data_IF_624236810008
#
_entry.id   IF_624236810008
#
_cell.length_a   1.000
_cell.length_b   1.000
_cell.length_c   1.000
_cell.angle_alpha   90.00
_cell.angle_beta   90.00
_cell.angle_gamma   90.00
#
_symmetry.space_group_name_H-M   'P 1'
#
loop_
_entity.id
_entity.type
_entity.pdbx_description
1 polymer ?
#
# COMPACT_ATOMS: atom_id res chain seq x y z
N UNK A 1 6.06 70.16 -4.70
CA UNK A 1 6.86 69.28 -4.01
C UNK A 1 7.34 68.12 -4.59
N UNK A 2 8.60 67.90 -4.58
CA UNK A 2 9.03 66.72 -5.35
C UNK A 2 8.83 65.80 -4.59
N UNK A 3 8.83 64.03 -5.43
CA UNK A 3 8.02 62.82 -5.71
C UNK A 3 9.47 62.06 -4.52
N UNK A 4 8.39 61.90 -3.14
CA UNK A 4 9.62 60.68 -2.24
C UNK A 4 9.99 59.58 -3.01
N UNK A 5 11.33 59.36 -2.48
CA UNK A 5 11.87 58.26 -2.76
C UNK A 5 11.76 56.87 -2.63
N UNK A 6 12.14 55.69 -3.88
CA UNK A 6 11.15 54.60 -3.09
C UNK A 6 11.81 54.01 -2.22
N UNK A 7 10.78 52.78 -1.63
CA UNK A 7 11.23 52.20 -0.33
C UNK A 7 12.36 51.27 -0.13
N UNK A 8 13.56 51.05 0.21
CA UNK A 8 15.01 50.00 -0.26
C UNK A 8 14.36 48.69 0.19
N UNK A 9 14.67 48.28 -0.70
CA UNK A 9 14.64 46.47 -1.31
C UNK A 9 15.13 45.66 -0.02
N UNK A 10 14.08 44.64 0.31
CA UNK A 10 14.32 43.85 1.25
C UNK A 10 15.82 42.81 0.78
N UNK A 11 16.59 43.04 2.33
CA UNK A 11 17.76 42.51 2.79
C UNK A 11 17.99 40.70 1.74
N UNK A 12 18.35 40.86 0.95
CA UNK A 12 18.79 38.94 0.31
C UNK A 12 19.07 37.94 1.74
N UNK A 13 18.23 37.23 2.42
CA UNK A 13 18.79 36.18 3.26
C UNK A 13 18.95 35.35 2.35
N UNK A 14 20.82 35.17 2.80
CA UNK A 14 21.75 34.48 2.66
C UNK A 14 21.29 32.98 2.59
N UNK A 15 21.51 31.44 1.73
CA UNK A 15 20.92 30.57 1.76
C UNK A 15 21.48 30.00 3.37
N UNK A 16 21.03 29.37 4.28
CA UNK A 16 21.44 28.61 5.34
C UNK A 16 22.16 27.81 4.30
N UNK A 17 23.62 27.32 4.77
CA UNK A 17 24.16 25.86 4.20
C UNK A 17 23.16 24.92 4.80
N UNK A 18 23.15 24.00 4.09
CA UNK A 18 21.90 22.78 4.37
C UNK A 18 23.29 22.01 5.50
N UNK A 19 22.40 21.07 6.83
CA UNK A 19 23.11 20.80 7.94
C UNK A 19 24.08 19.71 7.07
N UNK A 20 25.38 19.92 7.70
CA UNK A 20 25.94 18.49 7.33
C UNK A 20 25.63 17.73 7.92
N UNK A 21 25.88 16.34 7.00
CA UNK A 21 25.21 15.01 7.39
C UNK A 21 26.06 14.47 8.48
N UNK A 22 25.18 14.66 9.46
CA UNK A 22 26.00 13.83 11.06
C UNK A 22 26.54 12.43 11.02
N UNK A 23 27.69 12.22 9.91
CA UNK A 23 28.60 11.29 10.25
C UNK A 23 27.69 9.79 11.48
N UNK A 24 26.97 8.92 11.20
CA UNK A 24 26.58 8.12 11.85
C UNK A 24 27.99 7.20 12.53
N UNK A 25 28.67 7.59 13.82
CA UNK A 25 30.20 6.51 13.52
C UNK A 25 29.24 5.34 14.24
N UNK A 26 29.41 4.11 13.23
CA UNK A 26 29.11 3.09 14.76
C UNK A 26 30.58 2.66 14.84
N UNK A 27 30.69 3.23 15.97
CA UNK A 27 32.14 2.71 16.31
C UNK A 27 32.59 2.06 17.73
N UNK A 28 32.82 0.90 16.56
CA UNK A 28 33.72 -0.65 17.07
C UNK A 28 32.22 -1.61 17.28
N UNK A 29 32.46 -2.54 16.30
CA UNK A 29 32.99 -3.69 16.53
C UNK A 29 33.29 -4.32 14.78
N UNK A 30 34.39 -4.72 14.63
CA UNK A 30 35.25 -5.59 13.25
C UNK A 30 33.57 -6.07 12.69
N UNK A 31 33.60 -6.05 11.30
CA UNK A 31 32.84 -7.33 10.10
C UNK A 31 32.37 -8.36 10.87
N UNK A 32 31.36 -8.31 11.25
CA UNK A 32 30.47 -9.57 11.59
C UNK A 32 29.27 -9.61 10.64
N UNK A 33 29.12 -10.72 10.30
CA UNK A 33 27.26 -10.80 9.59
C UNK A 33 26.70 -10.81 11.00
N UNK A 34 25.31 -10.37 10.80
CA UNK A 34 24.03 -10.15 12.12
C UNK A 34 24.40 -11.86 12.73
N UNK A 35 25.30 -11.58 13.73
CA UNK A 35 25.09 -12.18 14.87
C UNK A 35 24.90 -11.88 16.06
N UNK A 36 23.71 -13.31 16.33
CA UNK A 36 22.98 -12.95 17.81
C UNK A 36 22.24 -14.35 18.08
N UNK A 37 21.74 -14.58 19.17
CA UNK A 37 20.98 -15.89 19.52
C UNK A 37 19.21 -15.04 19.03
N UNK A 38 18.54 -15.70 18.63
CA UNK A 38 17.16 -15.42 17.95
C UNK A 38 16.81 -16.04 18.71
N UNK A 39 15.03 -15.87 18.57
CA UNK A 39 13.94 -16.49 19.56
C UNK A 39 12.93 -16.93 18.61
N UNK A 40 12.16 -17.49 18.97
CA UNK A 40 10.90 -18.68 18.45
C UNK A 40 9.38 -17.89 18.19
N UNK A 41 8.82 -17.86 17.36
CA UNK A 41 7.81 -17.21 16.74
C UNK A 41 6.86 -17.42 17.75
N UNK A 42 5.96 -16.85 18.73
CA UNK A 42 5.25 -16.59 19.72
C UNK A 42 6.19 -16.82 20.78
N UNK A 43 7.42 -16.79 20.77
CA UNK A 43 8.12 -16.47 22.16
C UNK A 43 7.55 -15.55 23.49
N UNK A 44 7.56 -15.93 24.27
CA UNK A 44 7.47 -14.59 25.46
C UNK A 44 7.93 -13.48 26.04
N UNK A 45 7.36 -12.46 26.06
CA UNK A 45 8.62 -11.20 26.62
C UNK A 45 9.54 -11.65 27.37
N UNK A 46 10.03 -12.33 28.18
CA UNK A 46 10.97 -12.39 29.44
C UNK A 46 11.96 -13.27 28.25
N UNK A 47 11.35 -13.79 27.09
CA UNK A 47 12.35 -14.90 26.50
C UNK A 47 13.12 -14.17 25.44
N UNK A 48 11.93 -13.00 24.78
CA UNK A 48 12.83 -12.29 23.82
C UNK A 48 13.91 -11.17 24.41
N UNK A 49 13.42 -10.75 25.85
CA UNK A 49 13.80 -9.83 26.79
C UNK A 49 15.81 -10.54 26.94
N UNK A 50 15.13 -11.81 26.97
CA UNK A 50 16.78 -12.65 27.34
C UNK A 50 17.65 -12.46 26.23
N UNK A 51 17.09 -12.35 24.36
CA UNK A 51 17.63 -12.98 23.14
C UNK A 51 18.05 -11.42 23.19
N UNK A 52 17.44 -10.14 23.51
CA UNK A 52 18.48 -8.77 23.20
C UNK A 52 18.90 -8.13 24.67
N UNK A 53 19.01 -8.98 25.36
CA UNK A 53 19.45 -8.35 26.58
C UNK A 53 21.03 -7.39 26.75
N UNK A 54 21.50 -8.25 25.90
CA UNK A 54 23.33 -7.38 25.73
C UNK A 54 23.16 -6.68 24.36
N UNK A 55 22.03 -6.29 23.45
CA UNK A 55 22.19 -5.88 22.03
C UNK A 55 22.10 -4.36 23.03
N UNK A 56 22.91 -3.49 22.05
CA UNK A 56 22.65 -1.91 21.59
C UNK A 56 21.52 -1.58 21.14
N UNK A 57 21.09 -0.49 21.78
CA UNK A 57 19.90 0.21 20.98
C UNK A 57 19.63 0.54 19.83
N UNK A 58 19.36 0.91 18.87
CA UNK A 58 19.48 1.13 17.24
C UNK A 58 18.07 1.86 17.67
N UNK A 59 18.37 3.06 16.47
CA UNK A 59 16.97 4.15 16.31
C UNK A 59 17.27 3.76 14.18
N UNK A 60 16.05 3.36 13.94
CA UNK A 60 15.99 2.98 12.45
C UNK A 60 14.59 4.08 12.12
N UNK A 61 14.71 4.55 10.68
CA UNK A 61 14.36 5.66 10.47
C UNK A 61 12.80 4.84 9.19
N UNK A 62 12.18 4.72 9.38
CA UNK A 62 10.61 4.66 8.15
C UNK A 62 10.08 5.26 7.77
N UNK A 63 9.83 5.30 6.42
CA UNK A 63 9.12 6.62 6.07
C UNK A 63 7.89 5.22 4.95
N UNK A 64 6.78 5.39 5.83
CA UNK A 64 5.80 5.07 5.53
C UNK A 64 4.82 5.69 4.30
N UNK A 65 4.05 4.64 3.69
CA UNK A 65 3.19 5.61 2.09
C UNK A 65 2.30 6.75 2.94
N UNK A 66 1.62 7.23 4.04
CA UNK A 66 1.06 8.18 4.92
C UNK A 66 1.62 9.36 5.01
N UNK A 67 1.03 10.42 4.71
CA UNK A 67 1.28 11.72 4.23
C UNK A 67 1.22 12.41 5.77
N UNK A 68 0.78 11.80 6.68
CA UNK A 68 1.09 12.25 7.99
C UNK A 68 0.35 11.27 9.03
N UNK A 69 0.95 11.74 10.51
CA UNK A 69 0.50 10.99 11.64
C UNK A 69 -1.24 10.57 11.61
N UNK A 70 -1.64 11.63 11.31
CA UNK A 70 -3.32 12.06 11.65
C UNK A 70 -4.09 11.47 10.56
N UNK A 71 -3.46 10.94 9.13
CA UNK A 71 -3.93 10.49 8.16
C UNK A 71 -4.64 9.15 8.25
N UNK A 72 -5.53 8.91 7.63
CA UNK A 72 -6.24 7.37 7.97
C UNK A 72 -5.48 6.37 7.64
N UNK A 73 -4.63 6.26 6.65
CA UNK A 73 -3.69 5.48 6.66
C UNK A 73 -2.14 5.34 7.23
N UNK A 74 -2.38 6.24 8.30
CA UNK A 74 -1.15 6.09 8.89
C UNK A 74 -1.01 4.59 9.89
N UNK A 75 -2.47 4.33 10.28
CA UNK A 75 -2.74 2.74 11.18
C UNK A 75 -1.39 1.56 10.83
N UNK A 76 -1.35 1.36 9.86
CA UNK A 76 -0.13 0.53 9.50
C UNK A 76 1.24 0.57 9.71
N UNK A 77 1.69 2.01 10.12
CA UNK A 77 2.99 2.32 10.44
C UNK A 77 3.18 2.97 12.17
N UNK A 78 2.16 2.89 12.30
CA UNK A 78 1.51 3.36 13.77
C UNK A 78 1.65 1.65 14.52
N UNK A 79 0.70 0.83 14.17
CA UNK A 79 0.67 -0.23 14.62
C UNK A 79 1.95 -0.78 14.76
N UNK A 80 2.82 -1.13 13.70
CA UNK A 80 3.80 -1.79 13.38
C UNK A 80 5.03 -0.88 14.35
N UNK A 81 5.27 0.06 14.39
CA UNK A 81 6.06 1.15 15.37
C UNK A 81 5.71 0.49 17.07
N UNK A 82 4.68 0.77 17.00
CA UNK A 82 3.60 0.43 18.75
C UNK A 82 4.58 -1.39 18.92
N UNK A 83 4.25 -2.41 18.15
CA UNK A 83 4.58 -3.33 18.34
C UNK A 83 6.53 -3.71 18.45
N UNK A 84 6.87 -3.16 17.38
CA UNK A 84 8.42 -3.12 17.24
C UNK A 84 8.98 -2.74 19.00
N UNK A 85 8.53 -1.76 18.76
CA UNK A 85 9.23 -0.88 20.48
C UNK A 85 8.83 -1.64 21.61
N UNK A 86 7.50 -2.09 21.69
CA UNK A 86 7.20 -2.74 22.76
C UNK A 86 7.88 -4.20 22.86
N UNK A 87 7.99 -4.98 21.68
CA UNK A 87 8.52 -6.18 21.87
C UNK A 87 10.21 -5.57 22.00
N UNK A 88 10.67 -5.05 21.69
CA UNK A 88 11.98 -4.88 21.98
C UNK A 88 12.65 -4.23 23.22
N UNK A 89 11.74 -3.91 23.89
CA UNK A 89 11.62 -2.93 25.75
C UNK A 89 12.24 -1.93 25.27
N UNK A 90 11.63 -0.62 23.88
CA UNK A 90 12.28 -0.37 23.78
C UNK A 90 13.84 0.17 23.28
N UNK A 91 14.22 -1.09 22.66
CA UNK A 91 15.89 -1.02 22.47
C UNK A 91 15.97 -0.58 20.51
N UNK A 92 14.73 -1.58 19.98
CA UNK A 92 14.63 -0.23 18.72
C UNK A 92 13.48 0.84 18.79
N UNK A 93 13.74 1.96 18.23
CA UNK A 93 13.19 3.03 18.03
C UNK A 93 12.90 3.29 16.50
N UNK A 94 11.80 3.46 15.98
CA UNK A 94 11.26 3.93 14.53
C UNK A 94 11.02 4.80 14.56
N UNK A 95 11.67 6.25 14.38
CA UNK A 95 11.89 7.47 13.51
C UNK A 95 10.43 7.39 12.32
N UNK A 96 9.07 8.11 12.70
CA UNK A 96 8.70 7.79 11.33
C UNK A 96 8.73 9.01 10.67
N UNK A 97 9.09 9.27 9.56
CA UNK A 97 9.12 10.18 8.63
C UNK A 97 7.89 10.25 7.24
N UNK A 98 7.19 11.36 7.77
CA UNK A 98 5.65 11.08 6.96
C UNK A 98 5.92 12.11 5.50
N UNK A 99 4.74 11.44 4.76
CA UNK A 99 4.98 12.54 3.46
C UNK A 99 5.93 12.36 2.46
N UNK A 100 6.77 11.01 2.16
CA UNK A 100 7.83 11.19 1.53
C UNK A 100 9.07 12.17 1.02
N UNK A 101 9.07 12.94 2.51
CA UNK A 101 10.23 13.72 3.23
C UNK A 101 11.62 13.47 2.81
N UNK A 102 11.89 12.12 2.57
CA UNK A 102 13.02 12.09 2.52
C UNK A 102 13.58 11.59 0.99
N UNK A 103 12.46 10.70 0.71
CA UNK A 103 12.60 10.12 -1.10
C UNK A 103 11.14 10.14 -1.31
N UNK A 104 11.07 10.69 -2.63
CA UNK A 104 10.12 10.49 -3.73
C UNK A 104 9.39 8.66 -3.72
N UNK A 105 8.52 8.56 -4.28
CA UNK A 105 8.18 7.22 -4.56
C UNK A 105 9.95 6.54 -5.41
N UNK A 106 9.86 7.70 -6.34
CA UNK A 106 10.86 7.58 -7.37
C UNK A 106 12.72 7.22 -7.19
N UNK A 107 12.82 7.89 -5.70
CA UNK A 107 14.21 8.01 -5.57
C UNK A 107 14.23 7.12 -4.09
N UNK A 108 13.40 6.29 -3.95
CA UNK A 108 12.85 5.51 -2.41
C UNK A 108 14.05 4.31 -2.42
N UNK A 109 14.26 3.99 -3.65
CA UNK A 109 15.17 2.44 -3.36
C UNK A 109 16.31 3.07 -3.22
N UNK A 110 17.15 3.78 -3.86
CA UNK A 110 18.26 4.78 -3.58
C UNK A 110 18.04 4.87 -2.42
N UNK A 111 17.48 5.51 -1.50
CA UNK A 111 17.51 5.73 -0.10
C UNK A 111 17.42 4.54 0.46
N UNK A 112 17.09 3.82 0.59
CA UNK A 112 16.72 2.15 1.41
C UNK A 112 18.61 1.76 0.95
N UNK A 113 18.61 1.91 0.00
CA UNK A 113 20.45 0.94 -0.61
C UNK A 113 21.50 2.07 0.61
N UNK A 114 21.55 3.37 0.24
CA UNK A 114 22.09 4.40 0.49
C UNK A 114 22.44 4.25 2.22
N UNK A 115 20.95 3.70 2.96
CA UNK A 115 20.64 3.80 4.83
C UNK A 115 20.38 5.13 4.85
N UNK A 116 19.83 5.92 4.18
CA UNK A 116 19.00 7.10 4.37
C UNK A 116 17.75 6.69 5.01
N UNK A 117 17.36 5.58 4.86
CA UNK A 117 15.57 5.56 4.56
C UNK A 117 16.01 3.83 5.41
N UNK A 118 15.54 3.70 6.45
CA UNK A 118 15.69 1.71 6.74
C UNK A 118 14.75 0.71 6.48
N UNK A 119 13.86 1.85 6.57
CA UNK A 119 12.18 0.88 6.24
C UNK A 119 11.34 1.81 5.66
N UNK A 120 10.77 1.19 4.80
CA UNK A 120 9.66 1.93 3.69
C UNK A 120 8.27 0.73 3.32
N UNK A 121 7.17 2.05 2.57
CA UNK A 121 6.33 1.80 2.26
C UNK A 121 7.14 1.72 0.50
N UNK A 122 7.37 0.80 -0.41
CA UNK A 122 7.63 0.94 -1.88
C UNK A 122 6.46 0.45 -2.89
N UNK A 123 6.12 1.44 -3.54
CA UNK A 123 5.49 1.71 -4.48
C UNK A 123 5.53 1.44 -5.96
N UNK A 124 5.96 0.03 -6.09
CA UNK A 124 6.49 -0.66 -6.88
C UNK A 124 5.86 -0.79 -7.83
N UNK A 125 4.08 -0.13 -8.04
CA UNK A 125 3.51 -0.29 -9.48
C UNK A 125 4.28 0.41 -10.19
N UNK A 126 5.05 1.78 -9.62
CA UNK A 126 5.61 2.53 -10.68
C UNK A 126 6.92 2.52 -11.81
N UNK A 127 7.29 0.97 -11.05
CA UNK A 127 8.54 0.35 -12.47
C UNK A 127 8.41 -0.86 -12.59
N UNK A 128 7.37 -0.73 -13.84
CA UNK A 128 7.04 -1.94 -14.08
C UNK A 128 7.86 -2.82 -14.79
N UNK A 129 8.80 -2.19 -15.13
CA UNK A 129 9.78 -2.98 -15.97
C UNK A 129 10.75 -3.26 -14.99
N UNK A 130 11.32 -3.28 -14.02
CA UNK A 130 11.98 -3.10 -12.86
C UNK A 130 11.34 -4.65 -12.16
N UNK A 131 10.30 -3.95 -11.84
CA UNK A 131 9.01 -5.41 -10.84
C UNK A 131 8.10 -6.14 -11.85
N UNK A 132 8.35 -6.93 -12.99
CA UNK A 132 7.68 -7.44 -13.44
C UNK A 132 6.55 -8.22 -13.14
N UNK A 133 6.81 -8.98 -11.62
CA UNK A 133 6.18 -9.91 -10.83
C UNK A 133 4.75 -8.37 -10.46
N UNK A 134 5.22 -7.74 -10.04
CA UNK A 134 4.45 -6.71 -9.66
C UNK A 134 3.22 -6.10 -10.63
N UNK A 135 3.74 -5.82 -11.41
CA UNK A 135 3.11 -5.34 -12.65
C UNK A 135 2.01 -6.41 -12.94
N UNK A 136 2.45 -8.43 -13.08
CA UNK A 136 1.45 -9.17 -13.36
C UNK A 136 0.26 -9.34 -12.18
N UNK A 137 1.37 -9.73 -10.81
CA UNK A 137 0.01 -9.40 -9.56
C UNK A 137 -0.60 -8.09 -9.66
N UNK A 138 -0.59 -7.50 -10.45
CA UNK A 138 -1.76 -6.40 -10.32
C UNK A 138 -2.97 -6.28 -11.11
N UNK A 139 -2.59 -7.55 -12.12
CA UNK A 139 -3.39 -7.76 -13.02
C UNK A 139 -4.58 -8.71 -12.92
N UNK A 140 -4.00 -9.16 -11.78
CA UNK A 140 -5.10 -10.79 -11.12
C UNK A 140 -5.81 -10.61 -9.86
N UNK A 141 -6.08 -9.08 -9.32
CA UNK A 141 -6.46 -9.22 -7.89
C UNK A 141 -7.86 -8.93 -8.12
N UNK A 142 -8.68 -9.39 -9.31
CA UNK A 142 -9.71 -9.32 -9.35
C UNK A 142 -10.69 -10.46 -8.71
N UNK A 143 -10.31 -11.81 -8.42
CA UNK A 143 -10.80 -13.19 -8.05
C UNK A 143 -11.01 -13.28 -6.69
N UNK A 144 -10.96 -11.99 -5.88
CA UNK A 144 -12.04 -11.70 -4.39
C UNK A 144 -12.91 -11.43 -4.75
N UNK A 145 -13.67 -11.47 -3.73
CA UNK A 145 -15.69 -10.84 -3.74
C UNK A 145 -15.23 -9.32 -3.38
N UNK A 146 -16.31 -8.52 -3.98
CA UNK A 146 -16.36 -7.26 -4.04
C UNK A 146 -16.81 -6.72 -3.15
N UNK A 147 -17.55 -7.63 -1.40
CA UNK A 147 -17.88 -7.20 -0.45
C UNK A 147 -16.94 -6.18 0.37
N UNK A 148 -17.18 -5.03 0.93
CA UNK A 148 -16.63 -4.04 1.44
C UNK A 148 -15.78 -3.90 2.47
N UNK A 149 -15.91 -5.23 3.56
CA UNK A 149 -14.93 -5.49 4.37
C UNK A 149 -14.36 -7.06 4.30
N UNK A 150 -14.68 -7.54 4.28
CA UNK A 150 -14.78 -8.96 4.16
C UNK A 150 -13.94 -9.32 2.66
N UNK A 151 -14.72 -8.62 1.67
CA UNK A 151 -13.36 -8.86 0.56
C UNK A 151 -12.15 -8.21 0.10
N UNK A 152 -12.37 -7.12 1.29
CA UNK A 152 -10.61 -6.06 1.24
C UNK A 152 -10.10 -7.21 2.34
N UNK A 153 -10.69 -8.09 3.45
CA UNK A 153 -9.72 -8.96 4.38
C UNK A 153 -9.61 -10.30 3.48
N UNK A 154 -10.03 -10.66 2.69
CA UNK A 154 -9.62 -11.79 1.48
C UNK A 154 -8.79 -11.34 0.75
N UNK A 155 -8.66 -10.27 0.12
CA UNK A 155 -7.98 -10.29 -0.73
C UNK A 155 -6.59 -9.89 -0.24
N UNK A 156 -6.12 -9.20 0.88
CA UNK A 156 -4.92 -8.87 1.20
C UNK A 156 -4.81 -10.18 1.86
N UNK A 157 -5.47 -10.85 2.44
CA UNK A 157 -4.55 -12.39 2.82
C UNK A 157 -3.91 -13.14 1.49
N UNK A 158 -5.13 -13.30 0.36
CA UNK A 158 -4.68 -13.70 -0.86
C UNK A 158 -3.63 -13.14 -1.80
N UNK A 159 -3.37 -11.59 -1.47
CA UNK A 159 -2.25 -10.65 -2.10
C UNK A 159 -0.70 -11.26 -1.22
N UNK A 160 -0.77 -11.03 -0.25
CA UNK A 160 0.25 -11.84 0.53
C UNK A 160 0.99 -12.91 1.02
N UNK A 161 -0.63 -13.75 0.88
CA UNK A 161 0.08 -15.50 0.42
C UNK A 161 1.17 -15.53 -1.42
N UNK A 162 0.21 -14.73 -2.10
CA UNK A 162 1.17 -14.89 -3.74
C UNK A 162 2.28 -14.18 -3.59
N UNK A 163 2.57 -13.03 -2.90
CA UNK A 163 3.61 -12.92 -2.37
C UNK A 163 4.77 -13.17 -2.09
N UNK A 164 4.41 -14.45 -1.00
CA UNK A 164 5.36 -14.91 -0.05
C UNK A 164 5.54 -16.56 -1.03
N UNK A 165 4.82 -16.92 -1.48
CA UNK A 165 5.07 -17.88 -2.21
C UNK A 165 5.47 -17.64 -3.75
N UNK A 166 5.68 -16.91 -4.03
CA UNK A 166 6.46 -16.49 -5.18
C UNK A 166 7.77 -16.02 -5.58
N UNK A 167 8.59 -17.47 -5.53
CA UNK A 167 10.31 -17.26 -5.25
C UNK A 167 10.69 -16.43 -6.23
N UNK A 168 10.30 -15.90 -7.49
CA UNK A 168 11.17 -14.67 -8.22
C UNK A 168 10.36 -13.39 -7.77
N UNK A 169 9.40 -13.07 -7.16
CA UNK A 169 8.71 -12.01 -6.51
C UNK A 169 9.67 -11.41 -5.45
N UNK A 170 10.43 -12.30 -4.78
CA UNK A 170 11.68 -12.41 -3.51
C UNK A 170 12.69 -12.23 -3.97
N UNK A 171 13.12 -12.94 -4.97
CA UNK A 171 14.50 -12.60 -5.52
C UNK A 171 14.34 -11.07 -6.02
N UNK A 172 13.78 -10.41 -7.01
CA UNK A 172 13.51 -9.39 -7.57
C UNK A 172 14.24 -7.80 -6.44
N UNK A 173 13.55 -7.87 -5.32
CA UNK A 173 13.78 -7.16 -4.08
C UNK A 173 15.09 -7.71 -3.74
N UNK A 174 15.79 -8.84 -3.60
CA UNK A 174 16.76 -8.93 -2.88
C UNK A 174 17.62 -8.99 -4.45
N UNK A 175 17.94 -8.84 -5.48
CA UNK A 175 18.85 -8.10 -6.48
C UNK A 175 19.13 -6.75 -6.43
N UNK A 176 17.97 -5.76 -6.13
CA UNK A 176 17.83 -4.66 -5.69
C UNK A 176 18.58 -4.04 -4.39
N UNK A 177 18.97 -5.48 -3.82
CA UNK A 177 19.66 -5.33 -2.33
C UNK A 177 18.68 -4.78 -0.96
N UNK A 178 17.38 -5.29 -1.42
CA UNK A 178 16.57 -5.19 -0.04
C UNK A 178 15.59 -6.22 0.47
N UNK A 179 15.36 -6.13 1.18
CA UNK A 179 14.97 -6.92 2.16
C UNK A 179 13.02 -7.03 2.65
N UNK A 180 12.30 -7.68 1.84
CA UNK A 180 10.79 -7.35 2.09
C UNK A 180 9.92 -8.11 3.24
N UNK A 181 9.70 -7.09 3.89
CA UNK A 181 9.04 -7.59 5.35
C UNK A 181 7.68 -8.02 4.78
N UNK A 182 6.86 -6.82 3.91
CA UNK A 182 5.67 -7.95 3.14
C UNK A 182 5.62 -7.55 1.90
N UNK A 183 5.92 -8.59 0.85
CA UNK A 183 6.31 -8.81 -0.61
C UNK A 183 5.06 -7.56 -1.23
N UNK A 184 4.15 -8.72 -1.11
CA UNK A 184 2.84 -7.87 -1.73
C UNK A 184 1.87 -7.36 -0.61
N UNK A 185 1.30 -5.67 -1.10
CA UNK A 185 0.05 -5.69 -0.32
C UNK A 185 -0.64 -4.86 -1.50
N UNK A 186 -2.14 -5.12 -0.82
CA UNK A 186 -3.45 -5.02 -0.81
C UNK A 186 -3.20 -3.34 -0.70
N UNK A 187 -3.85 -2.33 -0.90
CA UNK A 187 -4.23 -1.14 -0.92
C UNK A 187 -5.41 -0.68 -1.14
N UNK A 188 -6.62 -1.78 -0.71
CA UNK A 188 -8.34 -1.37 -1.11
C UNK A 188 -8.12 -1.79 -2.54
N UNK A 189 -9.61 -1.97 -2.91
CA UNK A 189 -10.14 -2.01 -4.19
C UNK A 189 -10.09 -0.88 -5.05
N UNK A 190 -10.07 -0.77 -6.12
CA UNK A 190 -10.64 0.89 -7.16
C UNK A 190 -11.61 1.37 -7.25
N UNK A 191 -11.88 1.84 -7.30
CA UNK A 191 -13.23 2.79 -7.55
C UNK A 191 -12.61 3.52 -9.01
N UNK A 192 -14.00 4.31 -10.19
CA UNK A 192 -13.58 5.46 -10.88
C UNK A 192 -14.38 6.52 -9.65
N UNK A 193 -14.07 7.39 -9.92
CA UNK A 193 -14.13 8.32 -9.18
C UNK A 193 -14.20 9.64 -10.66
N UNK A 194 -15.23 10.48 -10.39
CA UNK A 194 -15.64 11.64 -11.84
C UNK A 194 -16.08 13.06 -11.21
N UNK A 195 -15.54 14.29 -12.20
CA UNK A 195 -16.51 15.54 -11.53
C UNK A 195 -17.85 15.56 -12.02
N UNK A 196 -18.07 14.27 -12.95
CA UNK A 196 -19.33 14.51 -13.78
C UNK A 196 -19.91 13.28 -13.44
N UNK A 197 -21.69 12.89 -13.21
CA UNK A 197 -22.12 11.13 -13.44
C UNK A 197 -21.52 11.20 -14.49
N UNK A 198 -22.58 9.34 -14.58
CA UNK A 198 -22.66 8.78 -15.45
C UNK A 198 -21.79 7.86 -15.50
N UNK A 199 -21.78 6.13 -15.41
CA UNK A 199 -21.38 4.53 -15.68
C UNK A 199 -21.75 4.39 -16.47
N UNK A 200 -22.26 4.42 -17.25
CA UNK A 200 -22.62 3.61 -19.49
C UNK A 200 -21.07 3.84 -20.26
N UNK A 201 -21.61 3.11 -21.16
CA UNK A 201 -20.10 3.22 -21.76
C UNK A 201 -20.11 4.21 -22.57
N UNK A 202 -21.63 5.20 -23.22
CA UNK A 202 -21.57 6.10 -24.06
C UNK A 202 -21.30 7.31 -23.05
N UNK A 203 -21.37 7.44 -21.51
CA UNK A 203 -20.45 8.62 -20.50
C UNK A 203 -18.94 8.14 -20.34
N UNK A 204 -18.30 7.21 -20.53
CA UNK A 204 -16.95 6.91 -20.68
C UNK A 204 -16.31 7.28 -21.88
N UNK A 205 -16.74 7.59 -23.21
CA UNK A 205 -16.71 7.65 -24.67
C UNK A 205 -15.67 8.98 -24.12
N UNK A 206 -14.51 9.00 -24.74
CA UNK A 206 -13.73 10.36 -24.58
C UNK A 206 -12.87 10.96 -23.42
N UNK A 207 -13.44 10.80 -21.90
CA UNK A 207 -13.07 11.23 -21.01
C UNK A 207 -11.60 10.93 -20.83
N UNK A 208 -11.22 11.67 -20.31
CA UNK A 208 -9.69 11.96 -19.70
C UNK A 208 -9.84 11.01 -18.49
N UNK A 209 -9.13 10.10 -18.72
CA UNK A 209 -9.16 9.51 -17.38
C UNK A 209 -7.60 8.77 -16.76
N UNK A 210 -7.34 9.49 -15.47
CA UNK A 210 -6.35 9.65 -14.82
C UNK A 210 -5.89 7.81 -14.35
N UNK A 211 -4.42 7.55 -14.44
CA UNK A 211 -4.16 5.94 -14.43
C UNK A 211 -3.02 5.88 -14.11
N UNK A 212 -2.50 4.90 -13.21
CA UNK A 212 -1.28 4.62 -12.64
C UNK A 212 -0.46 3.46 -13.06
N UNK A 213 -1.25 2.24 -13.30
CA UNK A 213 -0.65 1.29 -14.16
C UNK A 213 -0.86 0.56 -15.55
N UNK A 214 -0.59 -0.13 -16.20
CA UNK A 214 -0.75 -0.71 -17.43
C UNK A 214 -2.24 -1.45 -17.16
N UNK A 215 -2.70 -2.19 -16.74
CA UNK A 215 -3.89 -2.59 -16.02
C UNK A 215 -4.77 -1.53 -16.29
N UNK A 216 -4.76 -0.12 -15.65
CA UNK A 216 -6.09 0.40 -15.83
C UNK A 216 -5.56 1.59 -17.10
N UNK A 217 -4.71 1.11 -17.92
CA UNK A 217 -4.48 1.78 -19.66
C UNK A 217 -5.60 1.35 -20.09
N UNK A 218 -5.06 -0.35 -20.29
CA UNK A 218 -6.33 -0.81 -20.56
C UNK A 218 -7.28 -0.71 -20.41
N UNK A 219 -8.01 -0.90 -19.17
CA UNK A 219 -9.24 -1.13 -19.07
C UNK A 219 -9.84 0.76 -19.35
N UNK A 220 -8.99 1.26 -18.87
CA UNK A 220 -9.66 2.72 -19.46
C UNK A 220 -10.08 2.64 -21.36
N UNK A 221 -8.63 2.15 -22.06
CA UNK A 221 -8.94 1.92 -23.54
C UNK A 221 -10.25 1.51 -24.07
N UNK A 222 -10.43 0.27 -23.09
CA UNK A 222 -11.56 -0.70 -23.36
C UNK A 222 -12.99 0.05 -23.31
N UNK A 223 -13.05 0.89 -22.45
CA UNK A 223 -14.40 1.81 -21.51
C UNK A 223 -13.90 3.07 -23.02
N UNK A 224 -13.49 2.79 -23.77
CA UNK A 224 -13.36 3.84 -24.74
C UNK A 224 -12.52 5.51 -24.24
N UNK A 225 -12.26 5.74 -23.00
CA UNK A 225 -11.80 6.88 -22.07
C UNK A 225 -10.61 7.27 -22.89
N UNK A 226 -9.84 8.03 -22.66
CA UNK A 226 -8.55 8.43 -23.10
C UNK A 226 -7.76 8.41 -21.76
N UNK A 227 -6.32 7.37 -21.36
CA UNK A 227 -5.96 7.18 -20.27
C UNK A 227 -4.38 8.64 -20.18
N UNK A 228 -4.61 8.60 -19.09
CA UNK A 228 -3.49 9.87 -18.63
C UNK A 228 -3.12 9.54 -17.76
N UNK A 229 -1.23 9.04 -17.71
CA UNK A 229 -0.13 8.76 -16.94
C UNK A 229 -0.10 9.83 -15.71
N UNK A 230 -0.51 10.00 -14.59
CA UNK A 230 0.06 10.90 -13.84
C UNK A 230 0.37 10.06 -12.16
N UNK A 231 0.65 10.78 -11.13
CA UNK A 231 1.58 10.19 -9.86
C UNK A 231 0.06 11.08 -8.85
N UNK A 232 -0.28 10.25 -7.64
CA UNK A 232 -1.58 10.71 -7.05
C UNK A 232 -1.13 12.16 -6.42
N UNK A 233 -0.08 12.72 -6.41
CA UNK A 233 0.10 14.03 -5.98
C UNK A 233 -0.39 15.32 -7.01
N UNK A 234 -0.27 15.00 -8.17
CA UNK A 234 -0.69 15.63 -9.28
C UNK A 234 -2.03 15.53 -9.82
N UNK A 235 -3.14 14.25 -8.97
CA UNK A 235 -4.39 14.31 -10.06
C UNK A 235 -5.62 15.32 -9.36
N UNK A 236 -5.27 15.25 -7.89
CA UNK A 236 -6.12 17.01 -7.53
C UNK A 236 -6.13 18.44 -8.32
N UNK A 237 -5.30 18.87 -8.22
CA UNK A 237 -5.14 20.04 -9.27
C UNK A 237 -5.69 19.49 -10.68
N UNK A 238 -5.22 18.56 -11.54
CA UNK A 238 -5.77 17.94 -12.52
C UNK A 238 -7.19 17.40 -12.53
N UNK A 239 -8.32 17.00 -11.55
CA UNK A 239 -9.48 16.90 -11.76
C UNK A 239 -10.15 18.60 -11.20
N UNK A 240 -9.76 19.22 -10.55
CA UNK A 240 -9.64 20.50 -10.37
C UNK A 240 -9.90 21.43 -11.49
N UNK A 241 -8.47 21.53 -12.55
CA UNK A 241 -8.52 22.19 -13.36
C UNK A 241 -9.23 21.68 -14.75
N UNK A 242 -10.10 20.28 -14.34
CA UNK A 242 -10.53 19.87 -15.47
C UNK A 242 -9.19 19.55 -16.66
N UNK A 243 -8.38 19.05 -16.33
CA UNK A 243 -7.52 18.37 -17.49
C UNK A 243 -7.42 17.28 -17.43
N UNK A 244 -8.20 16.47 -16.46
CA UNK A 244 -8.68 14.88 -16.48
C UNK A 244 -9.90 15.20 -16.31
N UNK A 245 -11.11 14.23 -16.16
CA UNK A 245 -12.42 13.80 -15.83
C UNK A 245 -13.01 13.54 -14.29
N UNK A 246 -11.57 12.12 -14.92
CA UNK A 246 -12.01 10.83 -13.56
C UNK A 246 -10.57 10.11 -13.68
N UNK A 247 -10.45 9.78 -12.43
CA UNK A 247 -9.53 9.15 -11.53
C UNK A 247 -10.01 7.15 -11.36
N UNK A 248 -9.51 6.32 -12.03
CA UNK A 248 -9.29 5.11 -11.00
C UNK A 248 -8.34 5.73 -9.66
N UNK A 249 -9.05 4.96 -8.71
CA UNK A 249 -8.77 5.54 -7.33
C UNK A 249 -9.08 4.56 -6.04
N UNK A 250 -7.93 4.27 -5.30
CA UNK A 250 -8.30 3.55 -4.05
C UNK A 250 -8.74 3.80 -3.07
N UNK A 251 -9.70 3.67 -1.90
CA UNK A 251 -10.09 3.92 -0.94
C UNK A 251 -8.97 4.60 0.13
N UNK A 252 -7.58 4.00 0.42
CA UNK A 252 -6.44 4.98 0.92
C UNK A 252 -6.46 6.27 0.57
N UNK A 253 -6.05 6.41 -0.64
CA UNK A 253 -6.41 7.88 -1.86
C UNK A 253 -7.01 8.21 -1.74
N UNK A 254 -8.39 7.96 -1.63
CA UNK A 254 -9.35 8.89 -2.27
C UNK A 254 -9.47 9.87 -0.72
N UNK A 255 -9.76 8.86 0.20
CA UNK A 255 -9.63 9.44 1.96
C UNK A 255 -8.40 10.78 2.27
N UNK A 256 -7.54 9.88 1.71
CA UNK A 256 -6.32 11.10 2.37
C UNK A 256 -5.78 12.23 1.79
N UNK A 257 -6.28 12.07 0.42
CA UNK A 257 -6.17 13.59 -0.58
C UNK A 257 -7.10 14.43 -0.95
N UNK A 258 -8.04 14.49 -0.37
CA UNK A 258 -9.50 15.04 -1.14
C UNK A 258 -9.94 15.11 -2.24
N UNK A 259 -9.35 13.82 -2.94
CA UNK A 259 -10.03 13.88 -4.32
C UNK A 259 -11.60 13.55 -4.68
N UNK A 260 -12.30 13.15 -3.46
CA UNK A 260 -13.85 13.72 -3.98
C UNK A 260 -14.16 14.55 -3.23
N UNK A 261 -13.37 15.75 -2.94
CA UNK A 261 -14.20 16.96 -3.00
C UNK A 261 -14.17 17.64 -4.35
N UNK A 262 -13.33 16.90 -5.51
CA UNK A 262 -13.24 17.41 -6.85
C UNK A 262 -13.51 16.55 -7.91
N UNK A 263 -14.05 15.44 -7.11
CA UNK A 263 -14.57 14.34 -8.03
C UNK A 263 -15.49 12.99 -7.26
N UNK A 264 -16.72 14.02 -7.16
CA UNK A 264 -17.30 13.14 -5.76
C UNK A 264 -18.45 12.18 -6.50
N UNK A 265 -18.62 12.21 -7.88
CA UNK A 265 -19.15 11.08 -8.34
C UNK A 265 -18.31 9.55 -8.68
N UNK A 266 -18.48 8.57 -7.88
CA UNK A 266 -18.03 7.44 -7.59
C UNK A 266 -18.87 6.16 -8.05
N UNK A 267 -17.89 5.32 -9.13
CA UNK A 267 -18.78 4.28 -9.43
C UNK A 267 -18.09 2.82 -9.22
N UNK A 268 -19.05 1.97 -8.29
CA UNK A 268 -17.71 0.69 -7.96
C UNK A 268 -18.16 -0.86 -8.68
N UNK A 269 -17.95 -1.84 -8.15
CA UNK A 269 -18.65 -2.89 -8.93
C UNK A 269 -19.49 -3.92 -8.25
N UNK A 270 -20.55 -4.16 -9.05
CA UNK A 270 -21.27 -4.85 -8.22
C UNK A 270 -20.82 -6.13 -8.37
N UNK A 271 -20.13 -7.54 -9.34
CA UNK A 271 -20.07 -8.43 -9.62
C UNK A 271 -18.76 -8.76 -9.60
N UNK A 272 -17.79 -7.97 -9.45
CA UNK A 272 -16.49 -8.78 -9.44
C UNK A 272 -15.66 -7.31 -8.93
N UNK A 273 -13.98 -7.49 -8.34
CA UNK A 273 -13.13 -6.16 -8.25
C UNK A 273 -12.72 -5.50 -9.68
N UNK A 274 -12.00 -4.70 -9.19
CA UNK A 274 -11.28 -4.06 -10.73
C UNK A 274 -9.63 -4.45 -9.88
N UNK A 275 -9.35 -5.10 -11.10
CA UNK A 275 -7.70 -5.30 -10.91
C UNK A 275 -6.84 -4.06 -10.72
N UNK A 276 -5.59 -4.44 -10.02
CA UNK A 276 -4.64 -3.21 -9.47
C UNK A 276 -4.40 -3.00 -8.38
N UNK A 277 -4.78 -3.59 -7.85
CA UNK A 277 -4.55 -3.11 -6.21
C UNK A 277 -3.83 -3.66 -5.32
N UNK A 278 -2.74 -4.83 -6.11
CA UNK A 278 -1.53 -5.39 -5.44
C UNK A 278 -0.56 -4.64 -5.79
N UNK A 279 0.09 -3.72 -5.33
CA UNK A 279 0.72 -2.49 -6.00
C UNK A 279 2.16 -1.68 -5.28
N UNK A 280 2.41 -2.30 -3.87
CA UNK A 280 3.78 -2.15 -3.11
C UNK A 280 4.23 -2.96 -2.07
N UNK A 281 4.99 -3.17 -1.86
CA UNK A 281 5.45 -3.83 -0.25
C UNK A 281 6.15 -3.27 0.79
N UNK A 282 6.10 -3.83 1.99
CA UNK A 282 6.90 -3.30 2.80
C UNK A 282 8.15 -3.96 2.99
N UNK A 283 9.31 -3.07 3.23
CA UNK A 283 10.25 -3.30 2.72
C UNK A 283 11.38 -2.52 3.61
N UNK A 284 12.91 -3.35 3.89
CA UNK A 284 14.04 -2.91 4.71
C UNK A 284 14.91 -2.44 4.18
N UNK A 285 15.98 -1.84 3.93
CA UNK A 285 16.52 -1.55 3.02
C UNK A 285 18.21 -2.03 3.75
N UNK A 286 19.43 -1.78 3.19
CA UNK A 286 20.80 -2.38 3.46
C UNK A 286 21.36 -2.49 5.04
N UNK A 287 21.06 -2.16 5.53
CA UNK A 287 20.91 -1.95 7.39
C UNK A 287 20.20 -2.91 7.90
N UNK A 288 19.30 -3.72 7.03
CA UNK A 288 18.60 -4.84 8.17
C UNK A 288 19.52 -6.38 8.03
N UNK A 289 20.15 -6.13 7.19
CA UNK A 289 21.28 -7.58 6.87
C UNK A 289 22.03 -7.54 8.36
N UNK A 290 22.25 -6.30 8.89
CA UNK A 290 23.33 -5.76 9.63
C UNK A 290 22.63 -6.12 10.82
N UNK A 291 21.66 -5.71 11.26
CA UNK A 291 20.91 -6.27 12.22
C UNK A 291 21.63 -7.09 13.13
N UNK A 292 21.52 -7.30 14.56
CA UNK A 292 21.35 -8.49 15.14
C UNK A 292 20.00 -9.87 14.81
N UNK A 293 20.25 -10.77 15.10
CA UNK A 293 19.07 -11.77 14.30
C UNK A 293 17.70 -11.45 15.07
N UNK A 294 17.85 -11.43 16.03
CA UNK A 294 16.78 -10.79 17.36
C UNK A 294 15.94 -9.73 16.95
N UNK A 295 16.51 -8.42 16.25
CA UNK A 295 16.06 -7.63 15.46
C UNK A 295 15.17 -7.92 14.69
N UNK A 296 15.98 -8.64 13.52
CA UNK A 296 15.24 -8.65 12.02
C UNK A 296 14.25 -9.45 12.63
N UNK A 297 13.81 -10.50 13.68
CA UNK A 297 13.10 -11.29 13.94
C UNK A 297 11.89 -10.60 14.64
N UNK A 298 12.17 -9.20 15.70
CA UNK A 298 11.14 -8.68 16.11
C UNK A 298 10.57 -7.26 15.09
N UNK A 299 11.35 -7.37 13.98
CA UNK A 299 10.82 -6.56 12.97
C UNK A 299 10.57 -7.36 12.05
N UNK A 300 10.19 -8.49 12.16
CA UNK A 300 9.60 -9.45 11.18
C UNK A 300 8.24 -9.73 11.33
N UNK A 301 7.88 -10.01 12.82
CA UNK A 301 7.32 -10.42 13.41
C UNK A 301 6.28 -9.41 13.51
N UNK A 302 6.70 -8.24 13.57
CA UNK A 302 5.29 -6.72 13.40
C UNK A 302 4.84 -6.30 12.15
N UNK A 303 5.54 -7.78 11.25
CA UNK A 303 4.47 -7.52 9.94
C UNK A 303 2.71 -8.07 10.38
N UNK A 304 2.50 -9.02 11.56
CA UNK A 304 1.26 -9.14 11.70
C UNK A 304 0.67 -7.95 12.28
N UNK A 305 1.13 -6.89 12.88
CA UNK A 305 0.38 -5.63 13.43
C UNK A 305 0.08 -4.60 12.04
N UNK A 306 1.37 -4.65 11.23
CA UNK A 306 1.30 -3.94 10.19
C UNK A 306 0.21 -4.46 9.34
N UNK A 307 0.45 -5.83 9.10
CA UNK A 307 -1.03 -6.02 8.21
C UNK A 307 -2.16 -5.76 8.77
N UNK A 308 -2.62 -6.23 10.28
CA UNK A 308 -3.92 -5.27 10.86
C UNK A 308 -4.07 -4.00 9.69
N UNK A 309 -3.00 -3.40 10.68
CA UNK A 309 -3.18 -1.53 10.37
C UNK A 309 -3.24 -1.52 8.67
N UNK A 310 -2.97 -2.25 7.53
CA UNK A 310 -2.91 -1.62 6.55
C UNK A 310 -4.57 -2.22 6.24
N UNK A 311 -5.57 -3.24 6.88
CA UNK A 311 -7.22 -3.49 6.52
C UNK A 311 -7.57 -2.33 7.18
N UNK A 312 -7.25 -2.02 8.32
CA UNK A 312 -7.84 -1.03 8.72
C UNK A 312 -7.87 0.08 8.31
N UNK A 313 -6.23 0.81 7.92
CA UNK A 313 -6.37 2.16 7.03
C UNK A 313 -7.20 2.20 5.70
N UNK A 314 -7.46 0.87 5.26
CA UNK A 314 -8.48 0.67 3.77
C UNK A 314 -9.70 0.93 4.56
N UNK A 315 -10.25 0.41 5.31
CA UNK A 315 -11.88 0.51 5.36
C UNK A 315 -11.93 1.99 6.29
N UNK A 316 -10.77 2.47 7.14
CA UNK A 316 -11.00 3.78 7.88
C UNK A 316 -11.20 5.21 6.47
N UNK A 317 -10.35 4.62 5.67
CA UNK A 317 -10.74 5.66 4.75
C UNK A 317 -11.68 5.63 3.43
N UNK A 318 -12.06 4.05 3.35
CA UNK A 318 -13.04 3.98 2.24
C UNK A 318 -14.36 4.37 3.17
N UNK A 319 -14.45 4.27 4.75
CA UNK A 319 -15.60 4.94 5.40
C UNK A 319 -15.52 6.99 5.26
N UNK A 320 -14.49 7.46 4.96
CA UNK A 320 -14.37 8.29 5.11
C UNK A 320 -14.68 9.04 3.59
N UNK A 321 -14.16 8.15 2.22
CA UNK A 321 -14.30 8.26 1.21
C UNK A 321 -15.89 8.58 1.13
N UNK A 322 -16.44 8.14 1.52
CA UNK A 322 -18.42 7.44 1.46
C UNK A 322 -18.85 9.33 2.35
N UNK A 323 -18.36 9.54 3.05
CA UNK A 323 -18.67 10.62 3.50
C UNK A 323 -18.29 11.77 2.65
N UNK A 324 -16.84 12.02 2.38
CA UNK A 324 -16.58 13.69 1.53
C UNK A 324 -17.36 12.97 0.25
N UNK A 325 -17.41 12.09 -0.35
CA UNK A 325 -18.66 12.11 -1.94
C UNK A 325 -19.64 12.51 -1.28
N UNK A 326 -20.59 11.83 -0.60
CA UNK A 326 -21.92 12.27 -0.09
C UNK A 326 -22.05 14.10 0.17
N UNK A 327 -20.95 14.79 1.36
CA UNK A 327 -20.83 16.22 1.82
C UNK A 327 -20.52 17.26 0.23
N UNK A 328 -19.69 16.72 -0.83
CA UNK A 328 -19.22 16.96 -2.20
C UNK A 328 -20.61 17.23 -2.99
N UNK A 329 -21.63 16.49 -2.36
CA UNK A 329 -22.85 16.15 -3.50
C UNK A 329 -23.05 15.37 -4.66
N UNK A 330 -22.03 14.66 -4.77
CA UNK A 330 -21.82 12.95 -5.29
C UNK A 330 -22.76 12.07 -4.70
N UNK A 331 -22.16 10.44 -4.97
CA UNK A 331 -22.71 9.90 -4.90
C UNK A 331 -21.88 8.39 -5.22
N UNK A 332 -22.38 7.21 -4.66
CA UNK A 332 -21.39 6.15 -4.55
C UNK A 332 -22.72 5.35 -5.46
N UNK A 333 -22.31 5.09 -6.82
CA UNK A 333 -23.28 4.32 -7.66
C UNK A 333 -22.45 2.69 -8.29
N UNK A 334 -23.19 1.65 -8.31
CA UNK A 334 -23.13 0.58 -9.04
C UNK A 334 -22.30 1.15 -10.58
N UNK A 335 -21.27 1.00 -11.10
CA UNK A 335 -21.38 0.67 -12.89
C UNK A 335 -22.32 -0.06 -13.49
N UNK A 336 -22.66 0.70 -14.55
CA UNK A 336 -23.27 0.16 -15.41
C UNK A 336 -23.11 -1.22 -15.49
N UNK A 337 -24.01 -2.21 -16.25
CA UNK A 337 -23.64 -3.71 -16.23
C UNK A 337 -23.00 -3.97 -17.45
N UNK A 338 -23.23 -3.04 -18.39
CA UNK A 338 -22.46 -3.72 -20.29
C UNK A 338 -21.33 -2.68 -19.78
N UNK A 339 -20.83 -1.63 -19.05
CA UNK A 339 -19.41 -1.03 -18.48
C UNK A 339 -18.75 -1.80 -17.66
N UNK A 340 -19.07 -2.56 -16.61
CA UNK A 340 -18.50 -3.86 -15.80
C UNK A 340 -18.27 -5.09 -16.54
N UNK A 341 -18.91 -5.36 -17.50
CA UNK A 341 -19.07 -6.68 -18.38
C UNK A 341 -17.40 -6.26 -19.14
N UNK A 342 -17.53 -4.84 -20.19
CA UNK A 342 -16.40 -4.95 -20.85
C UNK A 342 -15.16 -4.62 -20.09
N UNK A 343 -15.33 -4.03 -18.76
CA UNK A 343 -14.09 -4.17 -17.20
C UNK A 343 -13.50 -5.89 -17.62
N UNK A 344 -14.65 -6.46 -16.82
CA UNK A 344 -14.14 -7.85 -16.62
C UNK A 344 -13.93 -8.00 -17.62
N UNK A 345 -13.92 -8.33 -18.99
CA UNK A 345 -13.84 -9.05 -20.12
C UNK A 345 -12.15 -8.12 -20.53
N UNK A 346 -11.84 -7.23 -20.16
CA UNK A 346 -10.55 -7.07 -20.58
C UNK A 346 -9.53 -7.55 -19.52
N UNK A 347 -9.92 -7.40 -18.33
CA UNK A 347 -9.51 -7.83 -17.12
C UNK A 347 -9.07 -9.32 -17.41
N UNK A 348 -9.87 -10.44 -17.94
CA UNK A 348 -9.43 -11.80 -18.17
C UNK A 348 -8.69 -11.89 -19.40
N UNK A 349 -8.45 -10.79 -20.23
CA UNK A 349 -7.62 -10.69 -21.76
C UNK A 349 -6.48 -10.51 -21.36
N UNK A 350 -6.05 -9.50 -19.91
CA UNK A 350 -4.67 -9.20 -19.45
C UNK A 350 -4.13 -10.42 -18.72
N UNK A 351 -4.78 -11.67 -18.12
CA UNK A 351 -4.30 -12.74 -17.84
C UNK A 351 -3.89 -13.47 -18.72
N UNK A 352 -4.84 -13.64 -19.80
CA UNK A 352 -4.29 -14.44 -20.73
C UNK A 352 -3.28 -14.08 -21.53
N UNK A 353 -3.00 -12.84 -21.58
CA UNK A 353 -1.60 -12.17 -22.52
C UNK A 353 -0.21 -12.46 -21.37
N UNK A 354 -0.49 -12.14 -20.45
CA UNK A 354 0.59 -12.78 -19.10
C UNK A 354 1.04 -14.20 -18.97
N UNK A 355 -0.18 -15.08 -19.59
CA UNK A 355 -0.38 -16.75 -19.29
C UNK A 355 0.93 -16.94 -20.66
N UNK A 356 0.42 -16.37 -21.88
CA UNK A 356 0.64 -16.40 -23.46
C UNK A 356 2.24 -16.40 -23.57
N UNK A 357 2.92 -14.92 -22.87
CA UNK A 357 3.97 -14.59 -22.32
C UNK A 357 4.96 -15.27 -21.45
N UNK A 358 4.28 -16.08 -20.44
CA UNK A 358 4.84 -16.96 -20.02
C UNK A 358 5.40 -15.98 -18.90
N UNK A 359 4.69 -14.89 -18.26
CA UNK A 359 4.97 -14.22 -17.01
C UNK A 359 4.00 -14.99 -15.62
N UNK A 360 3.22 -15.64 -16.33
CA UNK A 360 1.98 -16.08 -15.15
C UNK A 360 1.87 -17.77 -15.61
N UNK A 361 2.14 -18.80 -14.82
CA UNK A 361 1.67 -19.75 -14.88
C UNK A 361 0.47 -20.10 -15.51
N UNK A 362 0.24 -21.25 -16.50
CA UNK A 362 -0.89 -21.78 -16.77
C UNK A 362 -2.52 -22.02 -16.11
N UNK A 363 -2.24 -22.02 -14.53
CA UNK A 363 -3.59 -22.61 -13.62
C UNK A 363 -2.96 -21.72 -12.65
N UNK A 364 -2.28 -20.24 -13.07
CA UNK A 364 -2.68 -19.01 -12.18
C UNK A 364 -4.33 -18.49 -11.68
N UNK A 365 -4.93 -18.73 -12.74
CA UNK A 365 -6.97 -18.75 -12.45
C UNK A 365 -7.26 -19.84 -11.21
N UNK A 366 -6.84 -21.12 -11.15
CA UNK A 366 -7.34 -21.83 -10.36
C UNK A 366 -6.43 -21.73 -9.00
N UNK A 367 -5.45 -21.40 -9.14
CA UNK A 367 -4.60 -21.22 -7.94
C UNK A 367 -5.06 -19.65 -7.28
N UNK A 368 -5.47 -18.71 -8.16
CA UNK A 368 -6.54 -17.78 -7.58
C UNK A 368 -7.75 -17.96 -6.68
N UNK A 369 -8.45 -18.92 -7.38
CA UNK A 369 -9.77 -19.41 -7.24
C UNK A 369 -9.69 -20.14 -5.67
N UNK A 370 -8.46 -20.93 -5.81
CA UNK A 370 -8.25 -22.14 -4.55
C UNK A 370 -7.67 -21.08 -3.51
N UNK A 371 -7.10 -19.95 -3.71
CA UNK A 371 -6.84 -19.14 -2.58
C UNK A 371 -7.97 -18.34 -2.18
N UNK A 372 -9.13 -17.61 -3.00
CA UNK A 372 -9.95 -16.81 -3.01
C UNK A 372 -11.20 -18.16 -1.78
N UNK A 373 -11.32 -18.42 -2.37
CA UNK A 373 -11.92 -19.98 -1.01
C UNK A 373 -11.54 -20.43 0.15
N UNK A 374 -10.01 -20.32 0.10
CA UNK A 374 -8.72 -20.87 1.37
C UNK A 374 -9.65 -19.78 2.48
N UNK A 375 -9.31 -18.66 1.79
CA UNK A 375 -9.14 -17.29 2.99
C UNK A 375 -10.47 -16.63 3.00
N UNK A 376 -11.92 -16.91 1.96
CA UNK A 376 -13.16 -16.82 2.65
C UNK A 376 -13.30 -17.50 3.56
N UNK A 377 -12.77 -18.76 3.72
CA UNK A 377 -13.33 -19.99 4.38
C UNK A 377 -12.76 -18.75 6.02
N UNK A 378 -11.44 -18.52 6.25
CA UNK A 378 -10.77 -18.13 7.08
C UNK A 378 -11.37 -17.15 7.40
N UNK A 379 -11.89 -15.98 6.78
CA UNK A 379 -12.50 -14.76 7.05
C UNK A 379 -14.03 -14.88 7.83
N UNK A 380 -14.88 -16.39 7.37
CA UNK A 380 -15.53 -16.77 7.74
C UNK A 380 -15.36 -17.00 9.24
N UNK A 381 -14.48 -18.13 9.48
CA UNK A 381 -13.74 -19.09 10.59
C UNK A 381 -13.92 -17.63 11.89
N UNK A 382 -13.24 -17.12 11.76
CA UNK A 382 -12.96 -15.64 12.76
C UNK A 382 -13.76 -14.75 12.31
N UNK A 383 -15.01 -14.82 12.32
CA UNK A 383 -16.19 -14.30 11.71
C UNK A 383 -16.38 -12.85 11.64
N UNK A 384 -15.26 -12.33 10.68
CA UNK A 384 -15.96 -11.32 9.82
C UNK A 384 -17.07 -11.05 9.09
N UNK A 385 -17.84 -10.23 9.20
CA UNK A 385 -19.08 -10.40 8.59
C UNK A 385 -19.27 -8.82 7.49
N UNK A 386 -19.86 -8.47 6.67
CA UNK A 386 -20.34 -7.16 5.98
C UNK A 386 -21.94 -7.14 6.88
N UNK A 387 -22.08 -5.99 7.06
CA UNK A 387 -23.26 -5.66 8.49
C UNK A 387 -24.01 -4.45 7.11
N UNK A 388 -23.60 -4.05 6.46
CA UNK A 388 -24.20 -3.58 5.04
C UNK A 388 -23.32 -3.51 3.74
N UNK A 389 -23.41 -2.57 2.84
CA UNK A 389 -23.15 -2.14 1.60
C UNK A 389 -21.78 -1.01 1.48
N UNK A 390 -21.62 -0.84 0.11
CA UNK A 390 -20.69 0.08 0.48
C UNK A 390 -20.86 1.46 0.42
N UNK A 391 -22.21 1.41 -0.34
CA UNK A 391 -22.76 3.25 0.15
C UNK A 391 -23.59 3.36 1.05
N UNK A 392 -23.47 3.04 2.34
CA UNK A 392 -23.69 3.14 3.34
C UNK A 392 -22.74 2.61 4.55
N UNK A 393 -21.43 2.30 3.74
CA UNK A 393 -20.29 1.72 4.51
C UNK A 393 -20.30 2.87 5.74
N UNK A 394 -20.43 4.05 5.78
CA UNK A 394 -20.15 5.31 7.05
C UNK A 394 -21.44 4.97 8.22
N UNK A 395 -22.52 4.39 7.69
CA UNK A 395 -23.46 3.78 8.65
C UNK A 395 -23.14 2.84 9.82
N UNK A 396 -22.82 1.63 8.92
CA UNK A 396 -22.41 0.80 9.63
C UNK A 396 -21.15 -0.15 10.45
N UNK A 397 -19.70 0.95 9.54
CA UNK A 397 -18.57 0.45 9.67
C UNK A 397 -17.67 1.61 10.39
N UNK A 398 -17.43 1.24 11.92
CA UNK A 398 -17.30 2.30 12.87
C UNK A 398 -15.51 1.88 13.22
N UNK A 399 -14.56 2.96 12.81
CA UNK A 399 -12.76 3.12 12.80
C UNK A 399 -12.90 2.21 14.07
N UNK A 400 -12.00 1.60 13.75
CA UNK A 400 -11.06 0.90 14.94
C UNK A 400 -11.99 -0.29 15.68
N UNK A 401 -13.30 -0.46 14.68
CA UNK A 401 -14.19 -1.32 15.27
C UNK A 401 -13.94 -3.26 15.02
N UNK A 402 -13.04 -3.48 14.19
CA UNK A 402 -12.76 -4.73 13.86
C UNK A 402 -11.09 -4.83 13.96
N UNK A 403 -11.10 -5.92 14.96
CA UNK A 403 -9.82 -6.72 15.21
C UNK A 403 -9.06 -7.63 14.00
N UNK A 404 -8.36 -7.09 12.71
CA UNK A 404 -7.57 -8.20 12.38
C UNK A 404 -6.63 -8.69 12.55
N UNK A 405 -5.87 -8.78 13.95
CA UNK A 405 -4.36 -9.31 14.17
C UNK A 405 -5.01 -10.87 14.13
N UNK A 406 -5.86 -11.68 14.25
CA UNK A 406 -6.06 -12.56 14.30
C UNK A 406 -6.08 -13.54 12.70
N UNK A 407 -6.33 -12.45 11.53
CA UNK A 407 -6.24 -12.67 10.36
C UNK A 407 -4.43 -12.35 10.19
N UNK A 408 -4.02 -11.37 10.43
CA UNK A 408 -3.00 -11.49 10.25
C UNK A 408 -2.04 -12.65 10.55
N UNK A 409 -2.37 -12.96 11.81
CA UNK A 409 -1.77 -14.00 12.21
C UNK A 409 -2.00 -15.59 11.79
N UNK A 410 -3.06 -15.98 10.62
CA UNK A 410 -3.13 -16.62 10.29
C UNK A 410 -2.11 -16.39 8.59
N UNK A 411 -2.47 -15.44 7.92
CA UNK A 411 -1.15 -15.18 6.75
C UNK A 411 0.12 -15.11 7.29
N UNK A 412 0.39 -14.70 8.51
CA UNK A 412 1.81 -15.04 8.75
C UNK A 412 2.31 -16.18 9.01
N UNK A 413 1.12 -17.38 9.68
CA UNK A 413 1.55 -18.50 10.03
C UNK A 413 1.83 -19.62 8.71
N UNK A 414 0.73 -19.35 8.07
CA UNK A 414 0.54 -19.73 6.70
C UNK A 414 1.51 -19.48 4.70
N UNK A 415 2.00 -18.27 5.07
CA UNK A 415 2.57 -17.92 4.33
C UNK A 415 3.95 -17.28 4.58
N UNK A 416 3.74 -16.28 5.14
CA UNK A 416 5.02 -15.73 5.79
C UNK A 416 6.33 -16.23 6.78
N UNK A 417 5.75 -17.03 7.23
CA UNK A 417 6.82 -17.68 8.67
C UNK A 417 8.09 -18.54 7.94
N UNK A 418 8.12 -19.59 7.25
CA UNK A 418 9.27 -19.76 6.52
C UNK A 418 10.50 -19.21 5.82
N UNK A 419 10.25 -17.55 5.90
CA UNK A 419 10.69 -16.75 5.31
C UNK A 419 10.97 -16.28 6.71
N UNK A 420 10.75 -16.19 7.60
CA UNK A 420 11.27 -15.74 8.70
C UNK A 420 12.72 -15.50 9.02
N UNK A 421 13.52 -14.56 9.51
CA UNK A 421 15.04 -14.84 9.55
C UNK A 421 15.62 -15.65 10.99
N UNK A 422 16.56 -16.43 10.75
CA UNK A 422 16.36 -18.02 11.02
C UNK A 422 18.38 -17.92 11.27
#
# INVERSE_FOLDING_TARGET
MPPRPPPPAPAALSPRSPPEPRSRSWAGAGGGQGGGEGFEYGASQEEINAAIADLDPVTLTYQPGASSQESETAASALRFKEYVEERSDGKITLEIVWGQAIASYTELEDALVDGRVDLAFHAAIYFPEEFPTIDAFSKITQYSTPAPLTGEAISAAMMAELGWNTPEHLESFKEKGLTPLSPLMNSGDYWTACRDTGSSLDDWNGRQMRIAGTAHTAIAEALQASPVSMEYGETFEALQRGTVDCTFVQPQVAGSTGLLEVAPHVSTFADSRMTGSATAAHVAGSSFENLPLAYQQILFDGEVDHFHGIIQSTLDAQRQAVIDATEAGGEFTDMDPEAEKVMSDIQEQLVDDLIAEGRLPEDIREQMEESAEKWTGVVEELGYTDDGELTDFDDWYEPNGVDFRSLGERVFTEAAAAHRPS
#
